data_IF_162357094303
#
_entry.id   IF_162357094303
#
_cell.length_a   1.000
_cell.length_b   1.000
_cell.length_c   1.000
_cell.angle_alpha   90.00
_cell.angle_beta   90.00
_cell.angle_gamma   90.00
#
_symmetry.space_group_name_H-M   'P 1'
#
loop_
_entity.id
_entity.type
_entity.pdbx_description
1 polymer ?
#
# COMPACT_ATOMS: atom_id res chain seq x y z
N UNK A 1 -31.13 -3.94 37.77
CA UNK A 1 -29.64 -4.71 37.29
C UNK A 1 -29.60 -4.72 35.98
N UNK A 2 -29.93 -3.78 34.67
CA UNK A 2 -30.30 -3.82 33.53
C UNK A 2 -28.98 -3.21 32.90
N UNK A 3 -28.10 -2.30 33.57
CA UNK A 3 -27.09 -1.62 33.13
C UNK A 3 -26.00 -2.40 32.51
N UNK A 4 -25.62 -3.59 33.22
CA UNK A 4 -24.33 -4.41 33.69
C UNK A 4 -24.64 -5.15 31.85
N UNK A 5 -25.86 -5.72 31.96
CA UNK A 5 -26.05 -6.59 29.93
C UNK A 5 -26.23 -5.84 29.07
N UNK A 6 -26.27 -4.66 29.09
CA UNK A 6 -26.35 -3.47 27.92
C UNK A 6 -24.71 -3.09 27.56
N UNK A 7 -24.08 -2.77 28.67
CA UNK A 7 -22.21 -2.68 28.32
C UNK A 7 -21.53 -3.95 27.99
N UNK A 8 -22.24 -5.02 28.38
CA UNK A 8 -21.80 -6.51 27.52
C UNK A 8 -21.86 -6.57 26.07
N UNK A 9 -23.09 -6.05 26.17
CA UNK A 9 -23.55 -6.10 24.78
C UNK A 9 -22.64 -5.35 23.57
N UNK A 10 -22.60 -3.87 24.08
CA UNK A 10 -22.00 -3.33 23.20
C UNK A 10 -20.22 -3.54 23.09
N UNK A 11 -19.76 -3.82 24.33
CA UNK A 11 -18.31 -4.56 23.98
C UNK A 11 -18.06 -5.50 23.18
N UNK A 12 -18.96 -6.53 22.89
CA UNK A 12 -19.40 -7.90 22.30
C UNK A 12 -19.64 -7.08 20.69
N UNK A 13 -20.28 -6.00 20.18
CA UNK A 13 -20.76 -5.65 19.11
C UNK A 13 -19.65 -4.55 19.08
N UNK A 14 -18.72 -3.74 19.66
CA UNK A 14 -17.38 -3.25 19.49
C UNK A 14 -16.61 -4.46 19.13
N UNK A 15 -16.14 -5.26 19.80
CA UNK A 15 -15.59 -6.86 19.59
C UNK A 15 -15.64 -7.23 17.67
N UNK A 16 -16.76 -7.49 17.53
CA UNK A 16 -17.24 -8.53 15.82
C UNK A 16 -16.68 -7.62 15.25
N UNK A 17 -16.05 -5.98 14.91
CA UNK A 17 -15.66 -5.19 14.28
C UNK A 17 -14.43 -5.03 13.93
N UNK A 18 -14.01 -5.97 14.89
CA UNK A 18 -11.83 -6.37 14.44
C UNK A 18 -12.24 -7.26 13.88
N UNK A 19 -12.67 -8.11 13.31
CA UNK A 19 -12.37 -9.23 12.32
C UNK A 19 -12.81 -8.64 10.47
N UNK A 20 -11.31 -8.74 10.25
CA UNK A 20 -10.80 -8.24 9.08
C UNK A 20 -10.77 -9.64 8.58
N UNK A 21 -11.68 -9.81 7.23
CA UNK A 21 -11.20 -11.63 6.85
C UNK A 21 -9.75 -11.08 6.10
N UNK A 22 -8.58 -12.29 6.01
CA UNK A 22 -7.55 -12.08 5.51
C UNK A 22 -7.74 -12.44 4.04
N UNK A 23 -7.62 -11.59 3.05
CA UNK A 23 -7.55 -12.13 1.61
C UNK A 23 -6.06 -11.63 1.47
N UNK A 24 -5.84 -12.01 0.32
CA UNK A 24 -4.24 -11.70 -0.22
C UNK A 24 -3.82 -10.14 -0.24
N UNK A 25 -2.80 -9.21 0.02
CA UNK A 25 -2.84 -7.87 -0.41
C UNK A 25 -3.03 -8.09 -1.70
N UNK A 26 -3.76 -6.58 -1.85
CA UNK A 26 -3.79 -6.05 -3.07
C UNK A 26 -2.80 -5.04 -3.65
N UNK A 27 -2.25 -5.15 -4.49
CA UNK A 27 -1.33 -3.78 -4.77
C UNK A 27 -1.57 -3.39 -6.25
N UNK A 28 -0.85 -2.19 -7.06
CA UNK A 28 -0.79 -1.35 -8.08
C UNK A 28 0.26 -2.79 -8.64
N UNK A 29 0.18 -3.50 -10.08
CA UNK A 29 0.86 -3.48 -10.63
C UNK A 29 1.27 -3.11 -12.07
N UNK A 30 2.21 -2.00 -12.07
CA UNK A 30 2.64 -2.02 -13.84
C UNK A 30 4.09 -1.65 -13.60
N UNK A 31 4.12 -0.83 -15.08
CA UNK A 31 5.09 -0.13 -15.46
C UNK A 31 5.56 0.96 -16.12
N UNK A 32 5.77 2.14 -16.20
CA UNK A 32 5.86 3.18 -16.50
C UNK A 32 6.02 2.67 -18.30
N UNK A 33 7.47 2.15 -18.16
CA UNK A 33 7.75 1.69 -19.69
C UNK A 33 7.00 1.17 -20.49
N UNK A 34 5.99 0.57 -20.23
CA UNK A 34 4.54 -0.28 -20.44
C UNK A 34 3.37 0.73 -20.59
N UNK A 35 3.15 1.30 -19.56
CA UNK A 35 2.10 2.91 -20.34
C UNK A 35 2.01 3.87 -19.20
N UNK A 36 2.07 4.71 -19.86
CA UNK A 36 2.13 6.02 -19.13
C UNK A 36 1.13 6.15 -17.59
N UNK A 37 0.00 5.82 -17.32
CA UNK A 37 -0.54 5.84 -16.38
C UNK A 37 -0.26 5.32 -14.97
N UNK A 38 0.77 4.53 -15.16
CA UNK A 38 1.95 3.69 -14.21
C UNK A 38 2.79 5.09 -13.41
N UNK A 39 3.27 6.58 -14.48
CA UNK A 39 3.62 7.14 -14.40
C UNK A 39 3.46 7.67 -12.74
N UNK A 40 4.43 8.52 -12.01
CA UNK A 40 4.07 9.25 -11.17
C UNK A 40 3.02 10.80 -10.99
N UNK A 41 3.23 11.09 -12.49
CA UNK A 41 1.60 11.80 -12.57
C UNK A 41 0.97 10.93 -13.39
N UNK A 42 -0.31 10.45 -12.47
CA UNK A 42 -1.82 10.26 -13.13
C UNK A 42 -2.06 11.20 -14.28
N UNK A 43 -2.07 11.24 -15.01
CA UNK A 43 -2.39 11.92 -16.62
C UNK A 43 -4.09 11.79 -16.89
N UNK A 44 -4.50 10.49 -16.75
CA UNK A 44 -5.84 10.06 -17.25
C UNK A 44 -6.64 9.73 -15.50
N UNK A 45 -7.69 10.08 -15.31
CA UNK A 45 -9.03 10.07 -14.88
C UNK A 45 -9.48 8.86 -14.19
N UNK A 46 -9.54 7.53 -15.12
CA UNK A 46 -9.60 6.27 -14.95
C UNK A 46 -8.23 5.66 -14.77
N UNK A 47 -7.43 6.17 -13.57
CA UNK A 47 -6.32 5.63 -13.53
C UNK A 47 -6.10 3.78 -13.30
N UNK A 48 -4.73 3.92 -12.74
CA UNK A 48 -4.97 2.22 -12.64
C UNK A 48 -5.48 1.56 -11.39
N UNK A 49 -5.78 0.78 -11.48
CA UNK A 49 -6.52 -0.13 -10.17
C UNK A 49 -5.62 -1.19 -9.35
N UNK A 50 -5.73 -1.51 -8.20
CA UNK A 50 -5.09 -2.36 -7.24
C UNK A 50 -5.80 -3.96 -7.67
N UNK A 51 -4.50 -4.85 -7.71
CA UNK A 51 -5.14 -5.97 -8.03
C UNK A 51 -4.87 -7.27 -7.32
N UNK A 52 -5.48 -7.80 -7.06
CA UNK A 52 -5.02 -9.31 -5.95
C UNK A 52 -3.57 -9.69 -6.29
N UNK A 53 -2.77 -9.70 -5.42
CA UNK A 53 -1.51 -10.46 -5.06
C UNK A 53 -1.21 -12.13 -5.08
N UNK A 54 -2.28 -12.69 -5.53
CA UNK A 54 -2.49 -14.23 -5.56
C UNK A 54 -1.25 -14.71 -6.72
N UNK A 55 -0.63 -14.18 -7.47
CA UNK A 55 0.21 -14.91 -8.22
C UNK A 55 2.10 -14.90 -7.36
N UNK A 56 1.78 -14.02 -6.76
CA UNK A 56 3.27 -14.01 -5.48
C UNK A 56 2.38 -14.79 -4.30
N UNK A 57 3.45 -15.93 -4.64
CA UNK A 57 3.41 -16.85 -2.78
C UNK A 57 3.63 -16.12 -1.32
N UNK A 58 2.90 -16.07 -0.58
CA UNK A 58 3.15 -15.44 0.60
C UNK A 58 3.18 -13.52 0.12
N UNK A 59 2.53 -13.57 -0.52
CA UNK A 59 2.86 -11.81 -0.74
C UNK A 59 1.93 -11.33 0.02
N UNK A 60 2.99 -10.25 1.13
CA UNK A 60 2.53 -9.34 2.23
C UNK A 60 2.67 -7.87 1.94
N UNK A 61 3.74 -7.54 0.98
CA UNK A 61 4.15 -6.45 0.41
C UNK A 61 3.28 -5.68 -1.06
N UNK A 62 3.77 -4.45 -0.78
CA UNK A 62 3.36 -3.67 -2.33
C UNK A 62 4.77 -2.65 -2.28
N UNK A 63 4.92 -2.94 -3.58
CA UNK A 63 6.38 -2.51 -3.60
C UNK A 63 6.29 -1.28 -4.76
N UNK A 64 6.57 0.13 -5.10
CA UNK A 64 7.12 0.92 -5.50
C UNK A 64 8.66 1.20 -5.85
N UNK A 65 9.01 1.14 -7.03
CA UNK A 65 10.63 1.59 -7.37
C UNK A 65 10.44 2.43 -8.58
N UNK A 66 11.61 2.93 -8.94
CA UNK A 66 12.12 3.90 -9.62
C UNK A 66 13.10 3.11 -10.41
N UNK A 67 13.25 2.21 -11.31
CA UNK A 67 14.51 1.56 -11.84
C UNK A 67 14.56 1.78 -13.33
N UNK A 68 15.92 1.48 -13.92
CA UNK A 68 16.43 1.52 -15.18
C UNK A 68 15.92 -0.26 -15.96
N UNK A 69 16.14 -1.25 -15.15
CA UNK A 69 16.13 -2.82 -15.42
C UNK A 69 15.06 -2.83 -16.44
N UNK A 70 13.75 -2.37 -16.16
CA UNK A 70 12.85 -2.72 -17.18
C UNK A 70 12.23 -1.42 -17.81
N UNK A 71 13.40 -0.56 -17.81
CA UNK A 71 12.82 1.01 -18.17
C UNK A 71 12.92 2.21 -17.63
N UNK A 72 13.36 3.24 -17.82
CA UNK A 72 12.98 4.30 -16.89
C UNK A 72 11.81 4.68 -16.39
N UNK A 73 11.44 4.67 -15.18
CA UNK A 73 10.29 5.08 -14.19
C UNK A 73 10.08 4.47 -13.21
N UNK A 74 8.64 4.66 -12.80
CA UNK A 74 7.98 4.25 -11.60
C UNK A 74 6.90 2.69 -12.51
N UNK A 75 7.88 1.48 -11.64
CA UNK A 75 7.23 0.34 -11.62
C UNK A 75 6.81 -0.49 -10.23
N UNK A 76 5.52 -0.71 -10.09
CA UNK A 76 4.99 -1.34 -9.09
C UNK A 76 4.75 -2.96 -9.12
N UNK A 77 4.46 -2.89 -8.32
CA UNK A 77 4.62 -4.81 -8.37
C UNK A 77 4.03 -5.57 -6.76
N UNK A 78 3.98 -6.60 -6.46
CA UNK A 78 3.96 -7.50 -4.94
C UNK A 78 5.29 -7.95 -4.79
N UNK A 79 5.07 -8.11 -3.37
CA UNK A 79 5.80 -8.92 -2.84
C UNK A 79 6.00 -9.68 -1.80
N UNK A 80 6.61 -11.10 -1.56
CA UNK A 80 6.37 -11.69 -0.08
C UNK A 80 7.35 -10.89 1.02
N UNK A 81 8.55 -9.46 0.52
CA UNK A 81 9.51 -9.58 1.21
C UNK A 81 9.52 -8.16 1.65
N UNK A 82 9.79 -7.26 2.40
CA UNK A 82 10.32 -6.08 2.70
C UNK A 82 11.22 -6.15 1.94
N UNK A 83 11.17 -4.71 0.87
CA UNK A 83 12.74 -4.58 0.24
C UNK A 83 13.34 -3.10 0.83
N UNK A 84 12.75 -2.50 1.46
CA UNK A 84 12.94 -1.46 2.35
C UNK A 84 12.34 -0.20 1.89
N UNK A 85 12.84 1.12 1.98
CA UNK A 85 12.69 2.07 1.57
C UNK A 85 13.61 2.77 1.27
N UNK A 86 14.70 2.89 0.48
CA UNK A 86 15.17 3.67 0.26
C UNK A 86 15.82 4.51 -1.53
N UNK A 87 16.59 5.29 -1.46
CA UNK A 87 16.86 5.97 -3.08
C UNK A 87 18.56 5.96 -2.75
N UNK A 88 19.10 5.32 -4.35
CA UNK A 88 20.53 5.14 -4.42
C UNK A 88 20.78 6.11 -5.77
N UNK A 89 21.90 6.49 -6.09
CA UNK A 89 22.37 7.38 -7.15
C UNK A 89 23.12 5.92 -8.26
N UNK A 90 22.65 5.94 -9.34
CA UNK A 90 23.45 4.71 -10.31
C UNK A 90 23.02 5.26 -11.68
N UNK A 91 24.54 4.76 -12.62
CA UNK A 91 25.53 5.15 -13.09
C UNK A 91 25.54 4.21 -14.40
N UNK A 92 24.66 4.06 -15.46
CA UNK A 92 25.24 2.75 -16.35
C UNK A 92 26.07 3.41 -16.93
N UNK A 93 27.41 2.55 -17.25
CA UNK A 93 28.05 2.59 -17.82
C UNK A 93 27.72 2.97 -19.87
N UNK A 94 28.28 3.93 -20.32
CA UNK A 94 28.20 5.03 -21.05
C UNK A 94 27.17 5.95 -20.92
N UNK A 95 26.67 6.61 -19.82
CA UNK A 95 25.25 7.49 -19.62
C UNK A 95 26.42 8.29 -18.72
N UNK A 96 26.35 9.95 -19.46
CA UNK A 96 26.93 11.29 -19.27
C UNK A 96 26.05 11.46 -18.13
N UNK A 97 24.61 11.07 -17.35
CA UNK A 97 23.69 11.78 -16.20
C UNK A 97 23.97 10.25 -15.26
N UNK A 98 23.63 10.41 -14.38
CA UNK A 98 23.22 9.99 -12.99
C UNK A 98 21.75 9.91 -13.03
N UNK A 99 21.37 8.53 -12.80
CA UNK A 99 19.95 8.44 -12.42
C UNK A 99 19.28 7.96 -10.75
N UNK A 100 18.19 8.37 -10.51
CA UNK A 100 17.89 8.36 -8.85
C UNK A 100 17.16 7.43 -8.98
N UNK A 101 17.33 6.27 -8.70
CA UNK A 101 16.63 4.56 -8.22
C UNK A 101 16.24 4.70 -6.65
N UNK A 102 14.75 4.20 -6.80
CA UNK A 102 14.12 4.21 -5.18
C UNK A 102 13.32 2.99 -5.17
N UNK A 103 13.59 2.48 -4.18
CA UNK A 103 12.28 1.69 -3.32
C UNK A 103 11.73 2.00 -2.13
N UNK A 104 10.28 1.92 -2.49
CA UNK A 104 9.27 2.08 -1.42
C UNK A 104 8.30 1.10 -1.33
N UNK A 105 8.35 0.30 0.22
CA UNK A 105 7.45 -1.16 0.56
C UNK A 105 6.52 -0.61 1.80
N UNK A 106 5.52 -0.76 1.40
CA UNK A 106 4.27 -1.06 2.33
C UNK A 106 3.58 -2.04 2.57
N UNK A 107 2.49 -2.25 2.91
CA UNK A 107 1.77 -3.44 3.17
C UNK A 107 0.30 -3.73 3.62
N UNK A 108 -0.28 -2.52 2.94
CA UNK A 108 -1.74 -2.17 3.13
C UNK A 108 -1.88 -2.19 1.37
N UNK A 109 -3.63 -2.61 1.29
CA UNK A 109 -3.83 -2.59 0.27
C UNK A 109 -3.92 -1.17 -1.05
N UNK A 110 -3.56 -1.56 -1.49
CA UNK A 110 -3.44 -0.03 -2.95
C UNK A 110 -2.41 1.23 -2.61
N UNK A 111 -1.47 0.87 -1.39
CA UNK A 111 -0.19 1.55 -0.39
C UNK A 111 0.73 1.96 -1.04
N UNK A 112 1.01 1.03 -2.34
CA UNK A 112 2.10 1.81 -3.26
C UNK A 112 1.44 2.59 -4.65
N UNK A 113 0.54 3.54 -4.30
CA UNK A 113 -0.20 4.26 -5.05
C UNK A 113 1.09 5.75 -4.76
N UNK A 114 0.42 6.84 -6.20
CA UNK A 114 1.62 7.84 -6.07
C UNK A 114 1.21 8.89 -5.10
N UNK A 115 0.01 8.41 -4.28
CA UNK A 115 -0.64 9.32 -3.27
C UNK A 115 -0.37 9.06 -1.68
N UNK A 116 -0.16 10.47 -1.01
CA UNK A 116 0.36 9.97 0.39
C UNK A 116 -1.16 9.54 0.79
N UNK A 117 -0.83 8.44 1.35
CA UNK A 117 -2.01 8.07 2.76
C UNK A 117 -2.57 8.63 4.08
N UNK A 118 -3.71 9.09 3.92
CA UNK A 118 -4.01 10.14 4.87
C UNK A 118 -4.36 9.24 5.66
N UNK A 119 -3.30 8.73 6.81
CA UNK A 119 -3.89 7.82 8.11
C UNK A 119 -5.22 8.46 8.73
N UNK A 120 -6.32 7.31 8.82
CA UNK A 120 -7.75 8.04 9.25
C UNK A 120 -7.58 7.56 10.90
N UNK A 121 -7.23 9.57 11.24
CA UNK A 121 -7.96 9.72 12.49
C UNK A 121 -9.54 8.92 13.23
N UNK A 122 -10.20 8.96 12.49
CA UNK A 122 -11.42 8.59 12.65
C UNK A 122 -11.47 6.72 13.60
N UNK A 123 -10.55 6.05 13.32
CA UNK A 123 -10.49 4.98 13.94
C UNK A 123 -10.04 5.09 15.50
N UNK A 124 -9.12 6.01 15.49
CA UNK A 124 -8.48 6.67 16.92
C UNK A 124 -9.50 6.90 17.61
N UNK A 125 -10.25 7.92 17.22
CA UNK A 125 -11.46 8.61 18.16
C UNK A 125 -12.33 7.42 18.47
N UNK A 126 -13.48 6.81 17.34
CA UNK A 126 -13.85 5.62 17.78
C UNK A 126 -13.60 4.65 19.43
N UNK A 127 -12.43 4.05 18.50
CA UNK A 127 -11.61 3.29 20.22
C UNK A 127 -11.27 3.80 21.62
N UNK A 128 -11.26 5.18 21.32
CA UNK A 128 -11.26 6.11 22.73
C UNK A 128 -12.93 6.54 23.21
N UNK A 129 -14.00 6.32 22.48
CA UNK A 129 -15.23 6.06 22.68
C UNK A 129 -15.88 4.65 23.23
N UNK A 130 -15.29 3.90 22.52
CA UNK A 130 -15.28 2.70 23.41
C UNK A 130 -14.98 2.17 24.63
N UNK A 131 -14.15 2.65 24.68
CA UNK A 131 -13.53 2.74 26.47
C UNK A 131 -14.03 3.59 26.98
N UNK A 132 -14.44 4.39 26.95
CA UNK A 132 -15.03 5.63 27.75
C UNK A 132 -16.28 5.73 28.18
N UNK A 133 -16.86 4.85 27.75
CA UNK A 133 -18.74 4.65 27.89
C UNK A 133 -19.22 3.18 28.17
#
# INVERSE_FOLDING_TARGET
MPSFSLKFLLVIYCFSNVFELVYGIKCYQCSAAKSLDCSDMMVHMDGIQPHECDSVFEAEYCVKSTSLDDGIGSKRFCSSIDLGNYCNYVKQPGDLITYRSCVFTCSSDGCNSSSNHIQNLHFFILLLFCLLF
#
